data_IF_656022605631
#
_entry.id   IF_656022605631
#
_cell.length_a   1.000
_cell.length_b   1.000
_cell.length_c   1.000
_cell.angle_alpha   90.00
_cell.angle_beta   90.00
_cell.angle_gamma   90.00
#
_symmetry.space_group_name_H-M   'P 1'
#
loop_
_entity.id
_entity.type
_entity.pdbx_description
1 polymer ?
#
# COMPACT_ATOMS: atom_id res chain seq x y z
N UNK A 1 4.60 -2.84 -12.19
CA UNK A 1 4.14 -4.25 -11.32
C UNK A 1 5.78 -4.89 -10.78
N UNK A 2 5.50 -5.47 -9.71
CA UNK A 2 6.68 -6.22 -8.90
C UNK A 2 7.75 -5.19 -8.45
N UNK A 3 7.44 -4.07 -8.10
CA UNK A 3 7.91 -3.16 -7.19
C UNK A 3 7.66 -2.86 -5.92
N UNK A 4 9.35 -3.06 -4.67
CA UNK A 4 8.87 -2.67 -3.67
C UNK A 4 8.38 -1.49 -3.26
N UNK A 5 7.75 -1.10 -2.21
CA UNK A 5 6.99 -0.01 -1.63
C UNK A 5 6.47 0.09 -0.07
N UNK A 6 6.74 1.10 -0.14
CA UNK A 6 5.80 1.79 1.30
C UNK A 6 4.24 1.32 1.28
N UNK A 7 4.00 0.98 2.44
CA UNK A 7 2.50 0.74 2.71
C UNK A 7 2.40 1.67 4.00
N UNK A 8 1.79 2.68 3.74
CA UNK A 8 1.11 3.31 5.40
C UNK A 8 -0.60 2.88 5.25
N UNK A 9 -0.51 2.66 6.95
CA UNK A 9 -2.00 2.16 6.79
C UNK A 9 -2.22 3.47 8.07
N UNK A 10 -3.20 4.39 7.95
CA UNK A 10 -3.79 5.57 9.16
C UNK A 10 -5.20 5.33 9.42
N UNK A 11 -5.34 5.44 10.97
CA UNK A 11 -6.56 5.26 11.28
C UNK A 11 -6.57 5.69 12.86
N UNK A 12 -7.24 7.39 12.72
CA UNK A 12 -7.40 8.04 13.91
C UNK A 12 -5.82 8.37 14.93
N UNK A 13 -5.49 8.17 15.74
CA UNK A 13 -3.85 8.16 16.10
C UNK A 13 -3.33 6.98 15.62
N UNK A 14 -3.77 6.14 15.10
CA UNK A 14 -2.91 5.06 14.79
C UNK A 14 -2.21 4.81 13.52
N UNK A 15 -1.04 4.85 13.23
CA UNK A 15 -0.63 5.04 12.34
C UNK A 15 0.81 3.53 12.23
N UNK A 16 0.54 3.20 11.47
CA UNK A 16 1.61 1.62 10.88
C UNK A 16 1.82 1.95 9.47
N UNK A 17 3.35 1.38 9.40
CA UNK A 17 3.88 1.31 8.14
C UNK A 17 4.53 -0.06 8.15
N UNK A 18 4.23 -0.46 6.77
CA UNK A 18 4.82 -1.67 6.00
C UNK A 18 5.48 -1.93 4.98
N UNK A 19 6.24 -2.72 4.75
CA UNK A 19 6.54 -2.93 3.04
C UNK A 19 5.89 -4.21 2.56
N UNK A 20 5.60 -3.80 0.95
CA UNK A 20 4.96 -5.11 0.55
C UNK A 20 5.57 -4.77 -1.25
N UNK A 21 4.70 -5.24 -2.13
CA UNK A 21 4.87 -5.78 -3.49
C UNK A 21 3.72 -4.90 -3.85
N UNK A 22 4.00 -4.59 -4.81
CA UNK A 22 2.35 -3.68 -5.95
C UNK A 22 2.52 -4.88 -6.91
N UNK A 23 1.37 -5.14 -7.32
CA UNK A 23 0.76 -6.44 -7.52
C UNK A 23 0.25 -5.85 -8.94
N UNK A 24 0.38 -4.26 -9.74
CA UNK A 24 -0.59 -4.12 -10.48
C UNK A 24 0.38 -2.40 -10.30
N UNK A 25 0.50 -2.11 -11.53
CA UNK A 25 0.56 -0.16 -11.70
C UNK A 25 -0.90 0.57 -11.41
N UNK A 26 0.16 1.34 -11.01
CA UNK A 26 -0.61 2.74 -10.54
C UNK A 26 -0.41 3.87 -10.42
N UNK A 27 -1.00 5.21 -11.38
CA UNK A 27 -0.74 6.24 -10.82
C UNK A 27 -1.21 6.93 -9.51
N UNK A 28 -0.75 8.08 -9.23
CA UNK A 28 -1.11 8.95 -7.96
C UNK A 28 -2.98 9.10 -8.68
N UNK A 29 -3.49 8.47 -6.77
CA UNK A 29 -4.86 8.75 -6.22
C UNK A 29 -5.19 7.00 -6.73
N UNK A 30 -4.82 6.40 -7.54
CA UNK A 30 -5.02 5.03 -8.24
C UNK A 30 -5.12 4.25 -6.43
N UNK A 31 -6.44 3.32 -7.25
CA UNK A 31 -6.32 1.98 -6.14
C UNK A 31 -5.57 1.22 -6.67
N UNK A 32 -4.67 0.29 -6.10
CA UNK A 32 -4.28 -1.25 -6.76
C UNK A 32 -4.13 -2.16 -5.95
N UNK A 33 -3.77 -3.31 -5.99
CA UNK A 33 -3.39 -4.50 -5.01
C UNK A 33 -1.40 -4.44 -4.45
N UNK A 34 -1.83 -4.45 -3.50
CA UNK A 34 -0.18 -5.00 -2.98
C UNK A 34 -0.02 -5.96 -1.92
N UNK A 35 0.53 -6.89 -2.08
CA UNK A 35 0.80 -8.06 -1.55
C UNK A 35 1.89 -7.67 -0.37
N UNK A 36 1.57 -7.52 1.07
CA UNK A 36 2.47 -6.96 2.02
C UNK A 36 3.05 -8.31 2.24
N UNK A 37 4.96 -7.92 2.69
CA UNK A 37 5.61 -9.23 2.62
C UNK A 37 5.22 -9.81 4.39
N UNK A 38 5.04 -8.86 5.34
CA UNK A 38 4.95 -9.66 6.72
C UNK A 38 3.97 -10.70 6.62
N UNK A 39 3.02 -10.17 6.55
CA UNK A 39 1.35 -11.24 6.84
C UNK A 39 0.60 -11.81 5.18
N UNK A 40 1.38 -11.40 4.03
CA UNK A 40 1.55 -11.89 2.88
C UNK A 40 -0.09 -11.99 2.21
N UNK A 41 -0.67 -10.96 2.75
CA UNK A 41 -2.20 -10.76 2.55
C UNK A 41 -1.88 -9.61 1.43
N UNK A 42 -3.23 -9.84 0.51
CA UNK A 42 -2.95 -8.91 -0.76
C UNK A 42 -4.25 -8.16 0.27
N UNK A 43 -3.28 -6.83 -0.41
CA UNK A 43 -4.75 -5.46 0.10
C UNK A 43 -4.36 -3.87 -0.65
N UNK A 44 -5.86 -3.93 -0.65
CA UNK A 44 -5.94 -2.34 -1.85
C UNK A 44 -5.98 -1.26 -0.68
N UNK A 45 -4.94 -0.30 -1.44
CA UNK A 45 -4.23 0.63 -1.60
C UNK A 45 -4.27 1.66 -2.21
N UNK A 46 -4.23 2.87 -2.05
CA UNK A 46 -4.34 4.00 -3.22
C UNK A 46 -2.80 4.93 -3.00
N UNK A 47 -2.06 4.68 -4.41
CA UNK A 47 -0.91 5.75 -4.82
C UNK A 47 -0.85 6.82 -4.02
N UNK A 48 0.28 7.16 -3.60
CA UNK A 48 0.35 8.46 -2.87
C UNK A 48 1.44 8.79 -3.76
N UNK A 49 2.15 8.03 -3.82
CA UNK A 49 3.85 8.27 -4.51
C UNK A 49 4.56 7.20 -5.12
N UNK A 50 5.20 7.27 -6.04
CA UNK A 50 5.99 6.05 -6.69
C UNK A 50 6.70 4.98 -6.08
N UNK A 51 6.76 5.14 -4.84
CA UNK A 51 7.41 4.20 -3.77
C UNK A 51 6.30 3.95 -2.68
N UNK A 52 5.07 4.72 -2.77
CA UNK A 52 4.60 4.72 -1.06
C UNK A 52 2.75 4.33 -1.64
N UNK A 53 2.15 3.63 -0.70
CA UNK A 53 0.77 4.00 -1.13
C UNK A 53 -0.21 3.75 0.57
N UNK A 54 -1.08 4.23 0.44
CA UNK A 54 -2.01 4.28 1.96
C UNK A 54 -2.95 3.27 1.31
N UNK A 55 -3.38 2.51 2.67
CA UNK A 55 -4.50 1.65 3.06
C UNK A 55 -5.17 2.69 3.99
N UNK A 56 -6.67 2.77 3.68
CA UNK A 56 -7.60 3.09 4.37
C UNK A 56 -8.72 2.44 4.61
N UNK A 57 -8.87 1.56 5.75
CA UNK A 57 -9.83 0.99 6.68
C UNK A 57 -11.50 1.89 6.52
N UNK A 58 -12.42 1.52 6.22
CA UNK A 58 -13.45 1.98 6.62
C UNK A 58 -13.33 2.13 8.42
#
# INVERSE_FOLDING_TARGET
>A
NGKKISIVFERGALLATASGIALEDGHRDQTIRVKNDRSRKILRATVVSADEVRITAP
#
